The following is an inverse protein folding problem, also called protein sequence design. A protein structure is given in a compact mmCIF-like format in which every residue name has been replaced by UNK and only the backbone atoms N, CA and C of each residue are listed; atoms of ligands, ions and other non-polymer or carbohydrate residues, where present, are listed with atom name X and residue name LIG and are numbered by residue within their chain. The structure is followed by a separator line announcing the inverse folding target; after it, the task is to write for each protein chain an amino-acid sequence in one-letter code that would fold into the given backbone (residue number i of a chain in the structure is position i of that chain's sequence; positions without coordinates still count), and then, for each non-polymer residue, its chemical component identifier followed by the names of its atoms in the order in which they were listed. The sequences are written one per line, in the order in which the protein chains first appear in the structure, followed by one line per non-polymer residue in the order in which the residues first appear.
data_IF_793312743544
#
_entry.id   IF_793312743544
#
_cell.length_a   1.000
_cell.length_b   1.000
_cell.length_c   1.000
_cell.angle_alpha   90.00
_cell.angle_beta   90.00
_cell.angle_gamma   90.00
#
_symmetry.space_group_name_H-M   'P 1'
#
loop_
_entity.id
_entity.type
_entity.pdbx_description
1 polymer ?
#
# COMPACT_ATOMS: atom_id res chain seq x y z
N UNK A 1 7.60 22.03 12.19
CA UNK A 1 6.62 21.89 13.57
C UNK A 1 5.13 21.31 13.12
N UNK A 2 4.96 22.17 12.48
CA UNK A 2 3.48 21.63 12.23
C UNK A 2 3.07 20.49 10.97
N UNK A 3 4.14 19.94 10.32
CA UNK A 3 4.43 18.31 9.75
C UNK A 3 4.01 17.18 10.97
N UNK A 4 5.05 17.47 12.16
CA UNK A 4 4.54 16.23 13.15
C UNK A 4 3.21 16.15 13.41
N UNK A 5 2.23 17.55 13.68
CA UNK A 5 1.10 17.49 14.30
C UNK A 5 -0.19 16.77 13.58
N UNK A 6 -0.10 16.60 12.26
CA UNK A 6 -1.36 16.30 11.19
C UNK A 6 -1.03 14.80 10.96
N UNK A 7 -0.09 14.39 11.83
CA UNK A 7 0.13 13.10 11.36
C UNK A 7 0.08 12.17 12.70
N UNK A 8 -0.71 12.32 13.26
CA UNK A 8 -1.17 12.26 14.87
C UNK A 8 -2.23 10.93 15.09
N UNK A 9 -3.02 10.80 13.80
CA UNK A 9 -4.00 9.55 14.27
C UNK A 9 -4.62 9.11 12.30
N UNK A 10 -3.46 9.04 11.60
CA UNK A 10 -3.65 8.04 10.30
C UNK A 10 -3.15 7.10 9.84
N UNK A 11 -3.43 5.62 9.87
CA UNK A 11 -2.35 4.91 9.66
C UNK A 11 -1.90 4.53 8.43
N UNK A 12 -0.83 4.76 8.50
CA UNK A 12 0.16 5.88 6.87
C UNK A 12 0.52 4.25 5.71
N UNK A 13 -0.35 3.36 6.28
CA UNK A 13 -0.42 2.18 5.33
C UNK A 13 -2.22 2.09 4.90
N UNK A 14 -2.69 2.44 3.44
CA UNK A 14 -3.88 2.15 3.09
C UNK A 14 -3.75 0.77 3.20
N UNK A 15 -4.95 0.12 3.36
CA UNK A 15 -5.69 -1.10 3.50
C UNK A 15 -7.04 -1.06 3.03
N UNK A 16 -7.20 -1.85 1.54
CA UNK A 16 -8.29 -1.81 0.65
C UNK A 16 -9.53 -2.84 1.85
N UNK A 17 -10.75 -1.83 1.78
CA UNK A 17 -12.03 -1.90 2.53
C UNK A 17 -11.47 -1.37 3.74
N UNK A 18 -11.10 -0.54 4.16
CA UNK A 18 -10.59 0.22 5.23
C UNK A 18 -10.84 1.50 5.22
N UNK A 19 -11.35 2.22 6.18
CA UNK A 19 -11.26 3.82 6.32
C UNK A 19 -12.01 4.09 5.42
N UNK A 20 -13.01 3.58 4.35
CA UNK A 20 -13.61 4.19 3.08
C UNK A 20 -12.30 4.21 2.04
N UNK A 21 -11.65 3.30 1.95
CA UNK A 21 -10.70 2.86 0.71
C UNK A 21 -11.15 1.71 0.25
N UNK A 22 -11.37 1.84 -1.19
CA UNK A 22 -12.27 0.89 -1.81
C UNK A 22 -11.56 0.65 -3.28
N UNK A 23 -11.80 -0.17 -3.65
CA UNK A 23 -11.33 -0.69 -5.13
C UNK A 23 -11.00 0.07 -6.21
N UNK A 24 -12.16 1.07 -6.19
CA UNK A 24 -12.16 1.71 -7.33
C UNK A 24 -11.17 3.18 -6.78
N UNK A 25 -11.45 3.36 -5.71
CA UNK A 25 -10.25 4.45 -5.09
C UNK A 25 -8.72 3.95 -5.35
N UNK A 26 -8.64 2.77 -4.94
CA UNK A 26 -7.92 2.16 -5.41
C UNK A 26 -6.66 1.99 -7.20
N UNK A 27 -7.90 1.88 -7.91
CA UNK A 27 -7.13 1.91 -9.52
C UNK A 27 -7.40 3.13 -10.00
N UNK A 28 -8.23 4.17 -9.31
CA UNK A 28 -8.17 5.40 -9.54
C UNK A 28 -6.62 6.03 -9.55
N UNK A 29 -6.10 5.93 -8.15
CA UNK A 29 -4.59 5.91 -7.63
C UNK A 29 -3.59 5.69 -8.64
N UNK A 30 -3.80 4.10 -8.66
CA UNK A 30 -2.19 3.65 -9.36
C UNK A 30 -2.39 4.01 -11.29
N UNK A 31 -3.44 4.25 -11.74
CA UNK A 31 -3.74 4.75 -12.70
C UNK A 31 -3.77 6.26 -13.02
N UNK A 32 -3.33 7.06 -12.37
CA UNK A 32 -3.09 8.59 -12.30
C UNK A 32 -1.61 8.76 -13.21
N UNK A 33 -1.55 8.76 -14.59
CA UNK A 33 -0.77 9.76 -15.11
C UNK A 33 0.31 10.71 -14.43
N UNK A 34 -1.33 11.78 -13.91
CA UNK A 34 -0.43 12.84 -13.53
C UNK A 34 0.00 12.83 -12.47
N UNK A 35 -0.07 11.57 -11.56
CA UNK A 35 0.64 11.20 -9.96
C UNK A 35 1.90 10.91 -10.45
N UNK A 36 3.17 11.62 -9.56
CA UNK A 36 4.61 11.59 -9.77
C UNK A 36 4.82 10.26 -8.51
N UNK A 37 4.37 9.97 -7.63
CA UNK A 37 4.15 9.19 -6.96
C UNK A 37 4.64 7.70 -7.03
N UNK A 38 5.05 6.89 -6.83
CA UNK A 38 5.58 5.82 -6.65
C UNK A 38 4.51 4.85 -5.41
N UNK A 39 3.33 3.94 -6.42
CA UNK A 39 2.61 3.62 -5.64
C UNK A 39 3.23 1.58 -5.11
N UNK A 40 3.15 1.59 -4.11
CA UNK A 40 3.70 0.43 -3.69
C UNK A 40 2.54 -0.20 -2.94
N UNK A 41 1.67 -1.54 -3.77
CA UNK A 41 0.87 -2.19 -3.18
C UNK A 41 1.61 -3.72 -3.07
N UNK A 42 1.50 -4.06 -1.59
CA UNK A 42 1.79 -5.58 -1.01
C UNK A 42 0.50 -6.26 -1.18
N UNK A 43 0.40 -7.05 -1.90
CA UNK A 43 -0.53 -8.21 -2.46
C UNK A 43 -0.27 -9.12 -1.23
N UNK A 44 -1.17 -9.65 -0.03
CA UNK A 44 -1.41 -10.44 0.59
C UNK A 44 -1.76 -11.45 0.29
N UNK A 45 -2.22 -13.10 1.76
CA UNK A 45 -2.92 -13.66 1.73
C UNK A 45 -3.73 -13.55 3.33
N UNK A 46 -4.81 -14.06 3.30
CA UNK A 46 -5.33 -13.72 4.47
C UNK A 46 -4.61 -14.68 5.58
N UNK A 47 -3.53 -15.80 5.38
CA UNK A 47 -2.96 -16.38 6.65
C UNK A 47 -1.57 -16.51 6.15
N UNK A 48 -0.72 -15.24 5.56
CA UNK A 48 0.26 -14.58 5.57
C UNK A 48 0.72 -14.23 6.92
N UNK A 49 0.99 -14.98 8.02
CA UNK A 49 2.37 -14.61 9.23
C UNK A 49 3.05 -13.60 8.57
N UNK A 50 4.11 -13.86 7.38
CA UNK A 50 5.19 -12.95 7.32
C UNK A 50 4.85 -11.87 6.76
N UNK A 51 3.85 -11.66 6.28
CA UNK A 51 3.00 -10.25 5.38
C UNK A 51 2.77 -9.20 6.57
N UNK A 52 2.93 -9.90 8.28
CA UNK A 52 2.46 -8.82 9.27
C UNK A 52 3.84 -8.01 9.26
N UNK A 53 4.90 -8.93 9.33
CA UNK A 53 6.51 -8.63 9.55
C UNK A 53 6.85 -7.75 8.72
N UNK A 54 5.98 -7.29 7.23
CA UNK A 54 6.27 -5.82 6.55
C UNK A 54 5.93 -5.02 7.00
N UNK A 55 4.39 -4.54 7.72
CA UNK A 55 3.91 -3.46 8.29
C UNK A 55 4.94 -2.61 9.45
N UNK A 56 5.36 -3.09 10.35
CA UNK A 56 6.29 -2.20 10.85
C UNK A 56 7.72 -1.53 9.93
N UNK A 57 8.00 -2.88 9.02
CA UNK A 57 8.71 -1.61 7.81
C UNK A 57 9.11 -0.67 7.47
N UNK A 58 7.52 -0.66 6.88
CA UNK A 58 6.79 0.32 6.18
C UNK A 58 6.26 1.71 6.78
N UNK A 59 5.77 1.46 7.92
CA UNK A 59 5.85 2.57 8.94
C UNK A 59 6.84 2.69 9.46
N UNK A 60 8.09 2.54 9.96
CA UNK A 60 9.70 2.71 9.97
C UNK A 60 10.12 3.56 8.89
N UNK A 61 9.74 2.83 7.72
CA UNK A 61 10.34 4.21 6.21
C UNK A 61 9.77 5.25 6.00
N UNK A 62 8.06 5.29 6.36
CA UNK A 62 7.51 6.63 6.41
C UNK A 62 7.48 7.69 7.15
N UNK A 63 8.36 7.68 8.52
CA UNK A 63 8.60 8.13 9.41
C UNK A 63 10.33 8.30 9.30
N UNK A 64 11.20 7.36 8.94
CA UNK A 64 12.62 7.70 8.56
C UNK A 64 12.85 8.78 7.67
N UNK A 65 12.14 8.48 6.23
CA UNK A 65 12.06 9.00 5.23
C UNK A 65 11.33 10.64 5.22
N UNK A 66 12.79 11.58 4.39
CA UNK A 66 11.72 13.10 4.28
C UNK A 66 10.72 12.74 3.24
N UNK A 67 9.86 13.79 3.25
CA UNK A 67 8.88 13.85 2.58
C UNK A 67 8.76 12.35 1.51
N UNK A 68 8.16 11.34 2.80
CA UNK A 68 7.92 9.89 1.96
C UNK A 68 6.72 10.07 1.10
N UNK A 69 5.61 10.57 2.04
CA UNK A 69 4.03 10.49 1.62
C UNK A 69 4.41 11.62 -0.01
N UNK A 70 4.99 12.52 -0.38
CA UNK A 70 5.02 13.41 -1.44
C UNK A 70 5.82 13.04 -2.43
N UNK A 71 6.40 11.52 -2.11
CA UNK A 71 6.71 10.60 -3.17
C UNK A 71 5.98 9.04 -3.12
N UNK A 72 5.83 8.90 -1.94
CA UNK A 72 5.58 7.06 -2.40
C UNK A 72 3.93 7.01 -1.61
N UNK A 73 2.66 5.77 -1.69
CA UNK A 73 2.21 5.40 -1.37
C UNK A 73 2.08 4.06 -0.64
N UNK A 74 1.60 3.45 0.20
CA UNK A 74 1.57 2.15 0.56
C UNK A 74 -0.20 1.64 0.72
N UNK A 75 0.06 0.56 -0.29
CA UNK A 75 -1.40 -0.02 -0.27
C UNK A 75 -0.96 -1.63 0.22
N UNK A 76 -2.11 -1.87 1.17
CA UNK A 76 -2.02 -3.41 1.06
C UNK A 76 -3.46 -3.87 0.77
N UNK A 77 -3.69 -5.16 0.41
CA UNK A 77 -4.69 -5.73 -0.15
C UNK A 77 -5.08 -7.29 -0.59
N UNK A 78 -5.55 -8.13 0.05
CA UNK A 78 -5.81 -9.24 -0.11
C UNK A 78 -5.95 -9.94 -2.01
N UNK A 79 -5.01 -10.60 -2.40
CA UNK A 79 -4.76 -11.02 -3.70
C UNK A 79 -6.31 -11.71 -4.02
N UNK A 80 -7.35 -11.97 -2.95
CA UNK A 80 -8.92 -12.85 -3.82
C UNK A 80 -9.56 -11.27 -4.14
N UNK A 81 -9.18 -9.86 -4.04
CA UNK A 81 -9.55 -8.56 -3.90
C UNK A 81 -9.56 -8.22 -5.66
N UNK A 82 -8.93 -9.02 -6.70
CA UNK A 82 -9.09 -8.64 -7.84
C UNK A 82 -8.88 -10.13 -8.35
N UNK A 83 -9.36 -10.71 -9.70
CA UNK A 83 -9.62 -11.56 -10.14
C UNK A 83 -7.88 -11.80 -10.99
N UNK A 84 -7.27 -10.86 -11.44
CA UNK A 84 -6.07 -10.66 -12.13
C UNK A 84 -4.78 -11.30 -10.53
N UNK A 85 -5.07 -10.82 -9.62
CA UNK A 85 -4.04 -10.96 -9.01
C UNK A 85 -4.24 -12.41 -8.11
N UNK A 86 -5.28 -13.04 -7.98
CA UNK A 86 -6.14 -14.72 -7.50
C UNK A 86 -5.03 -15.42 -9.11
N UNK A 87 -4.66 -15.08 -9.98
CA UNK A 87 -4.26 -15.62 -11.12
C UNK A 87 -3.08 -15.57 -11.20
N UNK A 88 -2.57 -14.39 -10.43
CA UNK A 88 -0.70 -13.74 -10.96
C UNK A 88 -0.23 -14.49 -10.41
N UNK A 89 -0.83 -14.06 -8.39
CA UNK A 89 -0.07 -13.94 -7.47
C UNK A 89 -0.67 -15.49 -6.36
N UNK A 90 0.35 -16.40 -6.37
CA UNK A 90 -0.20 -17.91 -5.79
C UNK A 90 -0.44 -17.82 -4.30
N UNK A 91 -1.37 -18.45 -3.59
CA UNK A 91 -0.63 -18.32 -2.31
C UNK A 91 0.49 -19.02 -1.87
N UNK A 92 0.81 -18.21 -1.17
CA UNK A 92 2.82 -18.29 -0.62
C UNK A 92 2.85 -17.69 0.69
N UNK A 93 4.26 -17.94 1.35
CA UNK A 93 4.13 -17.05 2.76
C UNK A 93 5.25 -16.10 1.95
N UNK A 94 5.10 -15.49 0.94
CA UNK A 94 5.87 -14.49 0.92
C UNK A 94 5.15 -13.48 0.27
N UNK A 95 4.98 -11.87 0.40
CA UNK A 95 4.40 -10.75 0.25
C UNK A 95 5.23 -10.76 -1.16
N UNK A 96 3.66 -10.35 -2.09
CA UNK A 96 3.98 -9.56 -3.49
C UNK A 96 3.79 -8.03 -3.27
N UNK A 97 4.63 -7.48 -4.09
CA UNK A 97 5.06 -5.94 -3.96
C UNK A 97 5.04 -5.69 -5.01
N UNK A 98 3.52 -4.71 -6.02
CA UNK A 98 3.57 -4.70 -7.22
C UNK A 98 4.21 -2.66 -7.15
N UNK A 99 4.72 -2.12 -8.17
CA UNK A 99 5.04 -0.86 -7.98
C UNK A 99 4.57 -0.24 -9.08
N UNK A 100 4.05 0.79 -9.12
CA UNK A 100 3.27 1.71 -10.33
C UNK A 100 3.61 3.06 -10.31
N UNK A 101 3.81 3.38 -11.28
CA UNK A 101 4.74 4.83 -11.46
C UNK A 101 3.97 5.51 -12.93
N UNK A 102 3.32 6.40 -12.56
CA UNK A 102 3.15 7.22 -13.92
C UNK A 102 1.79 6.65 -14.70
N UNK A 103 0.74 5.84 -13.77
CA UNK A 103 0.19 4.61 -14.47
C UNK A 103 0.72 3.05 -14.45
#
# INVERSE_FOLDING_TARGET
QLWQQRKKGKDPVDKLGQDGFDLETFQKRISDETSKKLHIVDVYTAWCGPCLSIVPTFKTMQVGIDQFEDRCTITQMDRTSMPEYVTRFPQTSKPHFLFYKAG
#
